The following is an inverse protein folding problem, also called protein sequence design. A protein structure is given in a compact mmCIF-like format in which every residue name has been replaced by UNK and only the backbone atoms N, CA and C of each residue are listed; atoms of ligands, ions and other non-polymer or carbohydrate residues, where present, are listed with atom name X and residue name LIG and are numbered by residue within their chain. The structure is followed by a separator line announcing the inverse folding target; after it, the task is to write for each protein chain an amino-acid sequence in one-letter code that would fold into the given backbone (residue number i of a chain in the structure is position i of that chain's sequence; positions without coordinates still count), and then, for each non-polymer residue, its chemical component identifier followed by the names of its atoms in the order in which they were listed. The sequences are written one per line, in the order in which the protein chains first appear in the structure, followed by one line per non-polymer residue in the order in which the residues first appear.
data_IF_833056732475
#
_entry.id   IF_833056732475
#
_cell.length_a   1.000
_cell.length_b   1.000
_cell.length_c   1.000
_cell.angle_alpha   90.00
_cell.angle_beta   90.00
_cell.angle_gamma   90.00
#
_symmetry.space_group_name_H-M   'P 1'
#
loop_
_entity.id
_entity.type
_entity.pdbx_description
1 polymer ?
#
# COMPACT_ATOMS: atom_id res chain seq x y z
N UNK A 1 28.71 4.58 -24.39
CA UNK A 1 28.75 4.82 -22.88
C UNK A 1 27.08 4.99 -22.21
N UNK A 2 26.80 5.23 -21.51
CA UNK A 2 25.40 4.53 -20.71
C UNK A 2 24.94 5.93 -20.84
N UNK A 3 23.89 6.31 -21.09
CA UNK A 3 23.25 7.28 -20.87
C UNK A 3 22.95 7.85 -19.31
N UNK A 4 24.08 8.16 -18.81
CA UNK A 4 23.70 8.94 -17.20
C UNK A 4 23.38 9.90 -17.55
N UNK A 5 21.50 10.03 -16.75
CA UNK A 5 20.77 11.21 -16.57
C UNK A 5 20.86 11.71 -15.61
N UNK A 6 21.12 11.34 -14.68
CA UNK A 6 20.61 11.63 -13.01
C UNK A 6 19.34 12.51 -12.35
N UNK A 7 18.58 12.06 -13.97
CA UNK A 7 17.24 12.99 -13.63
C UNK A 7 15.94 12.34 -12.85
N UNK A 8 15.17 12.85 -11.86
CA UNK A 8 14.38 12.13 -11.75
C UNK A 8 12.81 11.65 -12.40
N UNK A 9 13.53 11.70 -13.55
CA UNK A 9 12.42 11.05 -14.55
C UNK A 9 11.47 10.52 -14.03
N UNK A 10 10.62 10.45 -14.13
CA UNK A 10 8.96 9.98 -13.91
C UNK A 10 8.66 9.59 -12.45
N UNK A 11 9.36 10.45 -11.74
CA UNK A 11 9.27 10.45 -10.24
C UNK A 11 7.73 11.24 -10.19
N UNK A 12 7.38 12.05 -10.64
CA UNK A 12 6.22 12.75 -10.84
C UNK A 12 5.90 12.25 -12.22
N UNK A 13 4.39 12.10 -12.05
CA UNK A 13 3.65 12.12 -13.83
C UNK A 13 3.42 12.81 -14.58
N UNK A 14 2.48 12.81 -15.67
CA UNK A 14 2.37 13.97 -16.31
C UNK A 14 1.27 14.90 -15.74
N UNK A 15 0.76 14.68 -14.87
CA UNK A 15 -0.21 15.38 -13.81
C UNK A 15 0.44 16.05 -12.95
N UNK A 16 1.40 16.35 -12.55
CA UNK A 16 2.69 16.86 -12.07
C UNK A 16 2.12 16.21 -10.14
N UNK A 17 1.52 14.83 -10.55
CA UNK A 17 1.68 14.21 -9.33
C UNK A 17 2.78 13.27 -8.82
N UNK A 18 3.05 12.94 -7.42
CA UNK A 18 3.66 12.09 -6.91
C UNK A 18 3.16 11.24 -6.45
N UNK A 19 3.63 10.10 -5.95
CA UNK A 19 3.62 8.40 -6.10
C UNK A 19 1.86 8.44 -4.50
N UNK A 20 2.69 9.38 -3.86
CA UNK A 20 2.12 9.67 -2.66
C UNK A 20 -0.13 10.26 -2.93
N UNK A 21 0.22 11.13 -4.03
CA UNK A 21 -0.87 11.42 -4.36
C UNK A 21 -2.22 10.25 -5.10
N UNK A 22 -1.08 9.80 -5.56
CA UNK A 22 -1.85 8.21 -6.40
C UNK A 22 -2.41 7.53 -5.44
N UNK A 23 -2.01 7.02 -4.55
CA UNK A 23 -2.44 6.09 -3.76
C UNK A 23 -3.44 6.82 -2.79
N UNK A 24 -5.27 5.99 -2.82
CA UNK A 24 -6.05 6.06 -2.37
C UNK A 24 -5.93 5.05 -0.93
N UNK A 25 -6.03 5.71 0.04
CA UNK A 25 -6.02 5.30 1.27
C UNK A 25 -7.61 5.09 1.87
N UNK A 26 -8.34 5.19 1.74
CA UNK A 26 -9.74 5.61 2.25
C UNK A 26 -10.81 4.36 2.38
N UNK A 27 -10.44 3.28 0.91
CA UNK A 27 -11.45 2.01 1.19
C UNK A 27 -11.43 1.22 2.50
N UNK A 28 -9.40 1.31 3.07
CA UNK A 28 -9.29 -0.05 3.80
C UNK A 28 -9.80 0.42 5.37
N UNK A 29 -9.55 2.13 5.68
CA UNK A 29 -10.43 2.94 7.01
C UNK A 29 -11.86 1.97 6.58
N UNK A 30 -12.58 2.87 5.94
CA UNK A 30 -13.88 1.86 5.43
C UNK A 30 -14.16 0.64 5.72
N UNK A 31 -13.47 -0.41 5.38
CA UNK A 31 -13.34 -1.82 5.95
C UNK A 31 -13.01 -2.10 7.33
N UNK A 32 -11.93 -1.57 7.78
CA UNK A 32 -11.63 -1.39 8.99
C UNK A 32 -12.62 -0.98 10.14
N UNK A 33 -13.92 -0.06 9.85
CA UNK A 33 -14.86 0.67 10.43
C UNK A 33 -15.64 -0.73 10.19
N UNK A 34 -15.92 -0.80 9.19
CA UNK A 34 -17.01 -2.31 8.66
C UNK A 34 -16.68 -3.60 9.66
N UNK A 35 -15.69 -3.68 9.96
CA UNK A 35 -15.57 -5.02 10.54
C UNK A 35 -15.32 -4.65 12.01
N UNK A 36 -15.06 -3.62 12.33
CA UNK A 36 -15.51 -3.25 13.99
C UNK A 36 -16.91 -3.17 14.40
N UNK A 37 -17.63 -2.73 13.47
CA UNK A 37 -19.21 -2.62 13.66
C UNK A 37 -19.88 -3.98 13.57
N UNK A 38 -19.45 -5.07 13.14
CA UNK A 38 -19.88 -6.72 12.99
C UNK A 38 -19.54 -7.35 14.11
N UNK A 39 -20.44 -8.23 14.87
CA UNK A 39 -20.86 -8.56 16.02
C UNK A 39 -19.19 -9.17 16.25
N UNK A 40 -18.75 -9.94 17.06
CA UNK A 40 -17.27 -10.54 17.35
C UNK A 40 -17.30 -11.85 16.61
N UNK A 41 -17.75 -12.82 17.06
CA UNK A 41 -18.13 -14.14 16.20
C UNK A 41 -19.50 -14.25 15.76
N UNK A 42 -19.98 -15.62 15.19
CA UNK A 42 -21.25 -16.00 14.97
C UNK A 42 -22.35 -15.98 15.83
N UNK A 43 -21.84 -16.17 17.19
CA UNK A 43 -22.83 -16.56 17.95
C UNK A 43 -23.42 -15.18 18.72
N UNK A 44 -22.94 -14.23 18.74
CA UNK A 44 -23.41 -12.71 18.95
C UNK A 44 -24.17 -12.15 17.62
N UNK A 45 -23.68 -12.51 16.93
CA UNK A 45 -24.68 -12.69 15.64
C UNK A 45 -26.32 -12.90 15.71
N UNK A 46 -26.02 -14.10 15.61
CA UNK A 46 -27.22 -14.78 16.08
C UNK A 46 -28.31 -14.12 16.48
N UNK A 47 -27.83 -13.83 18.37
CA UNK A 47 -28.57 -13.18 19.73
C UNK A 47 -28.34 -11.75 18.92
N UNK A 48 -27.85 -10.86 17.99
CA UNK A 48 -28.13 -9.45 17.88
C UNK A 48 -29.35 -9.95 16.41
N UNK A 49 -29.26 -10.65 16.01
CA UNK A 49 -30.67 -10.98 14.78
C UNK A 49 -32.15 -11.55 15.29
N UNK A 50 -31.84 -11.82 16.32
CA UNK A 50 -33.15 -12.33 17.50
C UNK A 50 -33.36 -13.91 17.11
N UNK A 51 -32.02 -14.42 17.14
CA UNK A 51 -32.20 -15.69 17.22
C UNK A 51 -32.44 -16.10 18.53
N UNK A 52 -32.78 -15.98 19.66
CA UNK A 52 -32.98 -15.96 21.05
C UNK A 52 -34.47 -16.95 21.20
N UNK A 53 -35.03 -16.37 20.04
CA UNK A 53 -36.18 -16.63 19.80
C UNK A 53 -36.62 -17.83 19.40
N UNK A 54 -35.41 -18.60 18.77
CA UNK A 54 -35.03 -19.89 18.67
C UNK A 54 -34.66 -20.80 19.33
N UNK A 55 -34.16 -20.61 20.34
CA UNK A 55 -33.27 -21.10 21.10
C UNK A 55 -33.24 -20.84 22.58
N UNK A 56 -34.54 -21.07 23.48
CA UNK A 56 -34.78 -20.07 24.60
C UNK A 56 -33.68 -20.55 25.80
N UNK A 57 -32.94 -21.61 25.91
CA UNK A 57 -32.45 -22.17 26.73
C UNK A 57 -30.78 -22.50 26.54
N UNK A 58 -30.31 -22.51 25.39
CA UNK A 58 -29.04 -22.84 24.98
C UNK A 58 -28.12 -22.01 23.84
N UNK A 59 -28.35 -20.86 23.77
CA UNK A 59 -27.84 -20.12 22.31
C UNK A 59 -26.23 -20.39 22.76
N UNK A 60 -25.69 -20.18 24.05
CA UNK A 60 -24.80 -20.09 24.49
C UNK A 60 -23.76 -21.22 24.21
N UNK A 61 -23.85 -22.67 24.84
CA UNK A 61 -23.62 -24.13 23.90
C UNK A 61 -23.92 -24.37 22.62
N UNK A 62 -24.26 -23.62 21.73
CA UNK A 62 -25.11 -23.43 20.16
C UNK A 62 -23.21 -24.03 19.62
N UNK A 63 -23.01 -25.54 18.51
CA UNK A 63 -22.03 -25.36 17.82
C UNK A 63 -22.21 -24.56 16.63
N UNK A 64 -21.88 -23.60 16.58
CA UNK A 64 -21.81 -22.81 15.48
C UNK A 64 -20.95 -23.70 13.96
N UNK A 65 -21.77 -23.98 12.65
CA UNK A 65 -21.22 -24.61 11.48
C UNK A 65 -19.77 -24.04 11.32
N UNK A 66 -18.58 -24.85 10.89
CA UNK A 66 -17.37 -24.53 10.67
C UNK A 66 -17.55 -23.49 9.79
N UNK A 67 -18.13 -23.53 8.76
CA UNK A 67 -17.88 -22.04 7.23
C UNK A 67 -18.94 -20.84 8.21
N UNK A 68 -19.65 -20.63 9.25
CA UNK A 68 -20.25 -19.98 10.07
C UNK A 68 -18.65 -19.02 10.84
N UNK A 69 -18.10 -19.78 11.39
CA UNK A 69 -16.95 -19.50 12.26
C UNK A 69 -16.02 -18.82 11.21
N UNK A 70 -15.67 -19.43 9.74
CA UNK A 70 -14.50 -18.94 8.80
C UNK A 70 -15.27 -17.47 8.37
N UNK A 71 -16.21 -17.86 8.24
CA UNK A 71 -16.88 -16.62 7.42
C UNK A 71 -16.74 -15.19 8.18
N UNK A 72 -17.40 -15.33 9.48
CA UNK A 72 -16.94 -14.23 10.64
C UNK A 72 -15.19 -13.48 10.63
N UNK A 73 -14.66 -14.88 10.95
CA UNK A 73 -13.22 -14.62 10.97
C UNK A 73 -12.36 -13.79 9.72
N UNK A 74 -13.28 -14.11 8.52
CA UNK A 74 -12.50 -13.33 7.38
C UNK A 74 -13.44 -12.14 7.33
N UNK A 75 -14.54 -11.72 7.77
CA UNK A 75 -15.35 -10.38 8.04
C UNK A 75 -14.49 -9.30 8.50
N UNK A 76 -13.46 -9.63 9.83
CA UNK A 76 -12.87 -9.43 10.43
C UNK A 76 -11.15 -8.80 10.22
N UNK A 77 -10.64 -9.74 8.83
CA UNK A 77 -9.61 -9.98 8.83
C UNK A 77 -8.07 -9.27 9.58
N UNK A 78 -8.49 -9.52 10.96
CA UNK A 78 -7.55 -8.86 12.34
C UNK A 78 -6.21 -8.71 11.39
N UNK A 79 -5.55 -9.42 10.94
CA UNK A 79 -4.57 -9.55 10.39
C UNK A 79 -3.62 -8.85 9.51
N UNK A 80 -4.56 -7.93 8.69
CA UNK A 80 -4.46 -6.81 7.60
C UNK A 80 -4.32 -5.90 8.30
N UNK A 81 -5.38 -5.32 9.50
CA UNK A 81 -4.96 -3.81 9.71
C UNK A 81 -3.77 -3.29 10.58
N UNK A 82 -3.18 -4.25 11.20
CA UNK A 82 -1.73 -4.58 12.06
C UNK A 82 -0.36 -3.48 10.57
N UNK A 83 -0.51 -4.81 9.40
CA UNK A 83 0.22 -4.42 8.31
C UNK A 83 0.03 -3.27 7.85
N UNK A 84 -1.31 -2.93 7.09
CA UNK A 84 -1.90 -1.78 6.84
C UNK A 84 -1.19 -0.66 7.39
N UNK A 85 -1.51 -0.86 8.54
CA UNK A 85 -1.14 0.56 9.85
C UNK A 85 0.36 0.88 9.31
N UNK A 86 1.16 -0.22 9.69
CA UNK A 86 2.45 0.14 8.91
C UNK A 86 3.20 0.63 7.73
N UNK A 87 2.23 0.32 7.19
CA UNK A 87 2.27 0.61 5.64
C UNK A 87 2.47 2.38 5.85
N UNK A 88 0.91 2.73 5.91
CA UNK A 88 0.84 4.34 5.87
C UNK A 88 1.95 5.14 6.92
N UNK A 89 2.69 4.36 7.89
CA UNK A 89 3.85 5.02 8.60
C UNK A 89 5.02 4.93 7.71
N UNK A 90 5.00 3.99 6.84
CA UNK A 90 6.27 3.64 5.93
C UNK A 90 6.31 5.21 4.56
N UNK A 91 5.01 4.62 4.44
CA UNK A 91 4.34 6.02 2.83
C UNK A 91 4.63 7.16 3.62
N UNK A 92 4.74 7.99 4.90
CA UNK A 92 4.50 9.06 5.46
C UNK A 92 6.30 9.34 5.40
N UNK A 93 6.92 7.92 6.38
CA UNK A 93 8.68 8.06 6.46
C UNK A 93 8.94 8.31 5.23
N UNK A 94 9.05 7.51 3.84
CA UNK A 94 9.03 7.58 2.84
C UNK A 94 8.96 8.98 2.00
N UNK A 95 8.02 9.78 2.50
CA UNK A 95 7.96 10.87 1.95
C UNK A 95 8.59 12.01 2.40
N UNK A 96 8.70 11.85 3.67
CA UNK A 96 9.98 12.91 4.42
C UNK A 96 11.43 12.68 4.28
N UNK A 97 11.62 11.61 3.81
CA UNK A 97 12.84 10.75 3.44
C UNK A 97 13.22 11.75 2.09
N UNK A 98 12.23 11.26 1.24
CA UNK A 98 12.35 12.31 -0.03
C UNK A 98 12.55 13.38 -0.54
N UNK A 99 11.77 14.17 0.57
CA UNK A 99 11.73 15.76 0.83
C UNK A 99 13.33 16.11 1.10
N UNK A 100 13.64 15.19 2.86
CA UNK A 100 14.86 15.92 2.62
C UNK A 100 16.12 15.41 1.46
N UNK A 101 15.66 15.01 0.92
CA UNK A 101 17.03 13.78 0.11
C UNK A 101 16.92 15.25 -1.17
N UNK A 102 15.23 15.89 -1.56
CA UNK A 102 15.57 16.76 -2.87
C UNK A 102 15.67 18.25 -2.46
N UNK A 103 15.58 18.38 -0.88
CA UNK A 103 16.20 19.69 -0.44
C UNK A 103 17.84 19.25 -0.59
N UNK A 104 18.46 18.12 0.04
CA UNK A 104 20.20 18.69 0.05
C UNK A 104 20.32 17.91 -1.33
N UNK A 105 20.12 17.20 -2.39
CA UNK A 105 20.28 17.40 -3.90
C UNK A 105 20.36 19.11 -4.52
N UNK A 106 19.21 19.95 -4.37
CA UNK A 106 19.04 21.21 -4.75
C UNK A 106 20.61 21.98 -4.35
N UNK A 107 20.89 21.72 -2.85
CA UNK A 107 21.69 22.62 -2.28
C UNK A 107 23.00 22.40 -2.70
N UNK A 108 23.02 21.15 -3.15
CA UNK A 108 24.48 20.20 -3.55
C UNK A 108 24.86 20.79 -5.11
N UNK A 109 23.32 21.05 -5.83
CA UNK A 109 23.62 21.47 -7.19
C UNK A 109 23.73 22.99 -7.67
N UNK A 110 23.56 23.50 -6.51
CA UNK A 110 23.46 24.96 -6.55
C UNK A 110 25.11 25.53 -6.13
N UNK A 111 25.77 24.64 -5.61
CA UNK A 111 26.82 24.88 -4.73
C UNK A 111 28.19 24.31 -6.17
N UNK A 112 27.71 23.16 -6.68
CA UNK A 112 28.49 22.84 -8.11
C UNK A 112 28.66 23.69 -8.94
N UNK A 113 27.20 25.04 -9.19
CA UNK A 113 27.18 24.99 -10.40
C UNK A 113 27.80 26.41 -10.14
N UNK A 114 28.07 27.17 -9.09
CA UNK A 114 28.78 28.25 -8.20
C UNK A 114 29.96 27.73 -8.31
N UNK A 115 30.71 27.14 -8.35
CA UNK A 115 32.34 26.39 -8.14
C UNK A 115 32.47 26.15 -9.81
N UNK A 116 31.70 25.42 -10.57
CA UNK A 116 32.37 25.11 -12.31
C UNK A 116 32.03 26.67 -12.79
N UNK A 117 31.12 27.77 -12.57
CA UNK A 117 31.17 28.98 -13.37
C UNK A 117 32.67 29.65 -12.65
N UNK A 118 33.00 29.35 -11.63
CA UNK A 118 34.18 30.40 -10.74
C UNK A 118 34.91 30.09 -11.33
N UNK A 119 35.39 29.00 -11.68
CA UNK A 119 36.77 28.54 -11.85
C UNK A 119 37.04 27.64 -12.82
N UNK A 120 37.72 27.94 -14.29
CA UNK A 120 37.90 27.01 -15.16
C UNK A 120 39.25 26.24 -15.00
N UNK A 121 39.91 26.03 -14.04
CA UNK A 121 41.29 25.20 -14.21
C UNK A 121 41.58 24.52 -13.30
N UNK A 122 40.71 23.98 -12.30
CA UNK A 122 40.54 22.74 -11.60
C UNK A 122 40.15 21.48 -12.04
N UNK A 123 41.31 20.53 -11.78
CA UNK A 123 41.07 19.02 -12.15
C UNK A 123 41.20 17.97 -11.36
N UNK A 124 41.22 18.58 -10.08
CA UNK A 124 42.09 17.15 -9.25
C UNK A 124 41.05 17.58 -7.77
N UNK A 125 40.64 19.12 -7.49
CA UNK A 125 39.91 19.43 -6.36
C UNK A 125 38.26 19.00 -6.58
N UNK A 126 38.22 18.75 -8.05
CA UNK A 126 36.47 18.18 -8.70
C UNK A 126 36.00 17.46 -7.96
N UNK A 127 36.84 16.41 -7.73
CA UNK A 127 36.35 14.62 -7.59
C UNK A 127 36.35 14.91 -6.43
N UNK A 128 36.84 14.88 -5.30
CA UNK A 128 36.91 15.41 -4.04
C UNK A 128 35.42 15.74 -3.36
N UNK A 129 35.62 17.11 -3.76
CA UNK A 129 34.24 17.72 -3.76
C UNK A 129 33.11 17.28 -4.48
N UNK A 130 33.10 16.50 -5.92
CA UNK A 130 31.93 15.48 -6.47
C UNK A 130 31.94 14.16 -5.60
N UNK A 131 32.95 13.72 -5.21
CA UNK A 131 32.76 12.67 -3.73
C UNK A 131 31.98 12.84 -2.63
N UNK A 132 32.40 14.27 -2.18
CA UNK A 132 30.40 14.89 -1.01
C UNK A 132 29.92 15.20 -1.41
N UNK A 133 29.29 14.88 -2.99
CA UNK A 133 27.97 15.03 -3.27
C UNK A 133 27.44 13.69 -3.73
N UNK A 134 27.79 13.00 -4.42
CA UNK A 134 27.88 12.05 -5.13
C UNK A 134 27.49 10.69 -3.86
N UNK A 135 28.37 10.47 -2.73
CA UNK A 135 28.21 9.05 -1.97
C UNK A 135 27.25 10.00 -1.28
N UNK A 136 26.61 11.03 -0.34
CA UNK A 136 25.23 10.79 0.40
C UNK A 136 24.38 11.14 -0.43
N UNK A 137 24.60 10.95 -1.58
CA UNK A 137 23.22 10.58 -2.90
C UNK A 137 23.11 9.25 -3.00
N UNK A 138 24.18 8.56 -3.18
CA UNK A 138 23.96 7.48 -3.30
C UNK A 138 23.48 7.02 -2.44
N UNK A 139 24.01 6.58 -1.05
CA UNK A 139 23.51 6.34 0.48
C UNK A 139 21.59 6.53 0.37
N UNK A 140 21.46 7.65 0.26
CA UNK A 140 20.28 7.77 0.34
C UNK A 140 18.98 7.03 -0.77
N UNK A 141 19.78 7.53 -1.81
CA UNK A 141 18.89 6.86 -3.01
C UNK A 141 18.84 5.15 -2.49
N UNK A 142 20.12 4.40 -2.44
CA UNK A 142 19.84 3.14 -2.07
C UNK A 142 18.84 2.79 -0.54
N UNK A 143 18.42 3.71 0.36
CA UNK A 143 17.51 3.93 1.20
C UNK A 143 15.67 3.71 0.43
N UNK A 144 15.78 5.04 -0.19
CA UNK A 144 14.73 4.70 -0.95
C UNK A 144 14.42 4.01 -1.57
N UNK A 145 15.04 3.20 -2.15
CA UNK A 145 15.09 1.95 -3.01
C UNK A 145 14.37 0.54 -2.17
N UNK A 146 15.55 0.79 -1.13
CA UNK A 146 15.06 -0.24 -0.13
C UNK A 146 13.65 0.01 0.85
N UNK A 147 13.05 0.72 1.16
CA UNK A 147 11.83 1.62 1.47
C UNK A 147 10.81 1.17 0.65
N UNK A 148 11.23 1.52 -0.42
CA UNK A 148 10.04 0.97 -1.84
C UNK A 148 10.04 -0.63 -2.02
N UNK A 149 10.86 -0.91 -1.96
CA UNK A 149 10.62 -2.37 -1.91
C UNK A 149 10.28 -3.09 -0.60
N UNK A 150 10.47 -2.94 0.40
CA UNK A 150 9.39 -3.21 1.74
C UNK A 150 7.86 -2.75 1.67
N UNK A 151 7.58 -1.63 0.98
CA UNK A 151 6.25 -1.01 0.87
C UNK A 151 5.79 -2.46 -0.02
N UNK A 152 6.37 -2.28 -1.49
CA UNK A 152 5.67 -3.10 -2.11
C UNK A 152 5.04 -4.51 -1.71
N UNK A 153 6.75 -4.84 -0.47
CA UNK A 153 6.26 -6.27 -0.26
C UNK A 153 5.11 -6.14 0.97
N UNK A 154 5.03 -5.46 1.83
CA UNK A 154 3.62 -5.11 2.60
C UNK A 154 2.84 -4.82 1.88
N UNK A 155 2.25 -4.30 0.91
CA UNK A 155 1.38 -4.13 -0.16
C UNK A 155 1.03 -5.52 -0.29
N UNK A 156 1.98 -6.33 -1.37
CA UNK A 156 1.23 -7.67 -2.03
C UNK A 156 1.07 -8.32 -1.07
N UNK A 157 1.13 -8.38 0.34
CA UNK A 157 0.76 -9.09 1.74
C UNK A 157 -0.59 -8.86 1.76
N UNK A 158 -1.28 -7.34 2.31
CA UNK A 158 -2.21 -6.91 2.65
C UNK A 158 -2.85 -7.78 1.23
N UNK A 159 -2.94 -7.32 0.09
CA UNK A 159 -3.73 -7.97 -1.13
C UNK A 159 -3.88 -9.31 -1.16
N UNK A 160 -2.59 -10.04 -1.08
CA UNK A 160 -2.88 -11.57 -0.80
C UNK A 160 -4.39 -12.26 0.42
N UNK A 161 -3.93 -11.60 1.52
CA UNK A 161 -4.87 -11.83 3.04
C UNK A 161 -6.20 -11.36 2.01
N UNK A 162 -6.53 -10.20 1.67
CA UNK A 162 -7.49 -9.50 0.86
C UNK A 162 -8.64 -10.39 0.01
N UNK A 163 -8.11 -10.69 -1.43
CA UNK A 163 -8.07 -11.69 -2.19
C UNK A 163 -8.68 -13.20 -1.65
N UNK A 164 -7.23 -13.57 -0.50
CA UNK A 164 -8.34 -15.11 0.52
C UNK A 164 -9.24 -14.64 1.48
N UNK A 165 -9.68 -13.57 1.68
CA UNK A 165 -10.98 -13.31 2.35
C UNK A 165 -12.17 -13.11 1.86
N UNK A 166 -11.79 -12.43 0.08
CA UNK A 166 -13.50 -12.85 -0.69
C UNK A 166 -13.28 -14.12 -1.01
N UNK A 167 -12.14 -14.76 -1.03
CA UNK A 167 -12.09 -16.54 -1.46
C UNK A 167 -12.93 -17.46 -0.46
N UNK A 168 -12.76 -16.81 0.73
CA UNK A 168 -12.80 -18.29 1.95
C UNK A 168 -14.39 -17.42 2.13
N UNK A 169 -15.09 -16.25 2.34
CA UNK A 169 -16.72 -15.49 1.91
C UNK A 169 -17.16 -16.39 1.22
N UNK A 170 -16.87 -16.09 -0.06
CA UNK A 170 -17.01 -16.78 -1.04
C UNK A 170 -17.66 -18.61 -0.52
N UNK A 171 -16.58 -19.17 -0.29
CA UNK A 171 -16.87 -20.78 0.00
C UNK A 171 -17.95 -20.96 0.98
N UNK A 172 -17.54 -19.97 2.06
CA UNK A 172 -18.35 -20.01 3.11
C UNK A 172 -20.06 -19.97 3.45
N UNK A 173 -20.23 -19.13 2.20
CA UNK A 173 -21.56 -18.78 1.98
C UNK A 173 -22.39 -20.02 1.16
N UNK A 174 -21.22 -20.31 0.01
CA UNK A 174 -21.72 -21.96 -0.69
C UNK A 174 -22.15 -22.90 0.18
N UNK A 175 -20.88 -23.22 1.21
CA UNK A 175 -21.44 -24.21 2.28
C UNK A 175 -22.37 -24.21 3.15
N UNK A 176 -22.86 -22.67 3.27
CA UNK A 176 -24.05 -22.51 4.03
C UNK A 176 -25.30 -22.21 3.38
N UNK A 177 -24.93 -21.92 2.21
CA UNK A 177 -26.32 -22.21 1.45
C UNK A 177 -26.49 -23.55 1.23
N UNK A 178 -25.95 -24.87 0.77
CA UNK A 178 -25.77 -26.05 1.26
C UNK A 178 -26.37 -27.05 2.35
N UNK A 179 -25.75 -26.38 3.64
CA UNK A 179 -26.40 -26.16 4.91
C UNK A 179 -27.82 -26.29 4.94
N UNK A 180 -27.85 -24.90 4.61
CA UNK A 180 -29.46 -24.74 4.59
C UNK A 180 -30.83 -24.76 3.85
N UNK A 181 -30.50 -25.79 2.87
CA UNK A 181 -31.53 -26.58 2.26
C UNK A 181 -32.37 -27.62 3.20
N UNK A 182 -33.88 -27.78 2.93
CA UNK A 182 -34.51 -28.33 4.01
C UNK A 182 -34.77 -29.39 2.99
N UNK A 183 -34.70 -30.81 3.44
CA UNK A 183 -35.66 -31.99 2.64
C UNK A 183 -36.81 -31.68 2.89
N UNK A 184 -37.81 -32.39 2.35
CA UNK A 184 -38.72 -32.54 2.04
C UNK A 184 -40.12 -32.68 3.53
N UNK A 185 -39.54 -33.47 4.18
CA UNK A 185 -39.83 -33.60 5.20
C UNK A 185 -39.33 -32.66 6.67
N UNK A 186 -38.25 -32.28 6.69
CA UNK A 186 -37.65 -31.34 7.32
C UNK A 186 -38.76 -29.63 6.70
N UNK A 187 -38.81 -29.45 5.81
CA UNK A 187 -40.17 -28.57 4.94
C UNK A 187 -41.24 -28.58 5.82
N UNK A 188 -41.84 -29.87 5.72
CA UNK A 188 -43.13 -29.81 6.19
C UNK A 188 -43.11 -29.35 7.42
N UNK A 189 -42.30 -30.39 8.19
CA UNK A 189 -41.96 -30.02 9.70
C UNK A 189 -41.85 -28.43 10.17
N UNK A 190 -41.08 -27.61 9.72
CA UNK A 190 -40.91 -25.53 9.14
C UNK A 190 -42.14 -25.73 9.41
N UNK A 191 -42.98 -26.10 8.14
CA UNK A 191 -44.15 -25.53 8.04
C UNK A 191 -45.22 -25.05 9.12
N UNK A 192 -45.07 -26.40 10.06
CA UNK A 192 -45.73 -26.50 10.94
C UNK A 192 -45.53 -25.49 12.58
N UNK A 193 -43.88 -24.78 12.70
CA UNK A 193 -43.57 -24.38 12.98
C UNK A 193 -42.73 -25.37 14.57
N UNK A 194 -42.68 -26.58 13.95
CA UNK A 194 -41.97 -27.55 14.46
C UNK A 194 -40.50 -27.98 14.43
N UNK A 195 -39.42 -26.87 14.43
CA UNK A 195 -38.04 -27.13 14.14
C UNK A 195 -36.74 -27.71 15.31
N UNK A 196 -38.02 -28.87 16.08
CA UNK A 196 -37.02 -29.37 17.01
C UNK A 196 -36.00 -30.66 15.74
N UNK A 197 -34.78 -30.55 16.16
CA UNK A 197 -33.49 -31.40 15.72
C UNK A 197 -33.17 -30.66 14.61
N UNK A 198 -33.50 -29.20 13.90
CA UNK A 198 -32.77 -28.66 12.77
C UNK A 198 -33.01 -27.13 13.05
N UNK A 199 -33.46 -27.16 14.56
CA UNK A 199 -33.18 -25.20 14.56
C UNK A 199 -32.45 -24.57 13.85
N UNK A 200 -30.95 -25.63 14.22
CA UNK A 200 -29.85 -24.35 13.13
C UNK A 200 -30.31 -24.12 11.61
N UNK A 201 -30.50 -25.26 11.20
CA UNK A 201 -30.91 -25.11 9.61
C UNK A 201 -31.45 -23.81 9.58
N UNK A 202 -32.53 -23.82 10.30
CA UNK A 202 -33.97 -23.09 10.15
C UNK A 202 -33.33 -21.38 10.85
N UNK A 203 -32.76 -21.40 11.54
CA UNK A 203 -32.13 -19.80 12.08
C UNK A 203 -31.07 -19.49 10.90
N UNK A 204 -30.24 -20.12 10.72
CA UNK A 204 -29.72 -19.72 9.44
C UNK A 204 -30.23 -18.94 8.21
N UNK A 205 -30.94 -19.66 7.93
CA UNK A 205 -32.15 -19.67 6.51
C UNK A 205 -32.81 -18.35 6.83
N UNK A 206 -33.53 -18.39 7.81
CA UNK A 206 -34.53 -16.88 8.66
C UNK A 206 -33.41 -15.77 8.37
N UNK A 207 -32.10 -15.94 9.48
CA UNK A 207 -31.65 -14.61 9.76
C UNK A 207 -30.52 -14.23 8.49
N UNK A 208 -30.32 -14.74 7.43
CA UNK A 208 -30.03 -14.56 6.64
C UNK A 208 -28.62 -14.36 6.57
N UNK A 209 -27.27 -14.72 6.38
CA UNK A 209 -25.91 -14.43 6.31
C UNK A 209 -25.12 -14.02 4.63
N UNK A 210 -26.31 -13.89 3.57
CA UNK A 210 -25.66 -13.16 2.42
C UNK A 210 -25.60 -11.67 2.20
N UNK A 211 -26.74 -11.38 3.02
CA UNK A 211 -25.91 -9.74 2.87
C UNK A 211 -25.10 -8.95 3.42
N UNK A 212 -24.66 -9.35 4.22
CA UNK A 212 -23.10 -9.14 5.32
C UNK A 212 -22.16 -9.82 4.17
N UNK A 213 -22.64 -10.66 3.73
CA UNK A 213 -21.60 -11.38 2.94
C UNK A 213 -20.87 -10.45 2.12
N UNK A 214 -22.22 -10.28 0.96
CA UNK A 214 -22.26 -9.45 -0.37
C UNK A 214 -21.53 -8.07 0.27
N UNK A 215 -21.91 -7.44 1.47
CA UNK A 215 -21.30 -6.11 2.08
C UNK A 215 -19.47 -6.23 2.16
N UNK A 216 -19.61 -7.54 3.43
CA UNK A 216 -18.17 -7.67 3.29
C UNK A 216 -17.27 -7.70 1.78
N UNK A 217 -17.86 -8.23 1.38
CA UNK A 217 -17.31 -8.70 -0.20
C UNK A 217 -16.69 -7.31 -1.22
N UNK A 218 -17.76 -6.57 -0.60
CA UNK A 218 -17.74 -5.34 -1.52
C UNK A 218 -16.95 -4.52 -0.89
N UNK A 219 -16.67 -4.03 0.40
CA UNK A 219 -15.72 -3.61 1.20
C UNK A 219 -14.21 -3.90 0.99
N UNK A 220 -13.62 -5.54 1.13
CA UNK A 220 -12.86 -5.77 1.04
C UNK A 220 -11.71 -5.65 -0.79
N UNK A 221 -13.33 -5.79 -1.70
CA UNK A 221 -13.04 -5.35 -2.91
C UNK A 221 -12.70 -3.86 -3.01
N UNK A 222 -13.58 -3.32 -2.62
CA UNK A 222 -13.28 -1.75 -3.03
C UNK A 222 -11.34 -1.22 -2.38
N UNK A 223 -10.92 -2.29 -1.53
CA UNK A 223 -9.96 -2.14 -0.63
C UNK A 223 -8.95 -2.70 -1.59
N UNK A 224 -8.82 -3.62 -1.94
CA UNK A 224 -8.16 -4.06 -3.61
C UNK A 224 -8.36 -3.21 -4.40
N UNK A 225 -9.09 -2.89 -4.53
CA UNK A 225 -8.79 -1.43 -5.94
C UNK A 225 -8.10 -0.28 -5.36
N UNK A 226 -8.12 -0.04 -4.48
CA UNK A 226 -7.02 0.62 -4.23
C UNK A 226 -5.25 0.51 -3.56
N UNK A 227 -5.30 -0.98 -3.26
CA UNK A 227 -4.20 -1.59 -2.91
C UNK A 227 -3.44 -1.91 -4.29
N UNK A 228 -4.21 -2.58 -5.22
CA UNK A 228 -3.27 -2.76 -6.80
C UNK A 228 -2.74 -2.07 -7.32
N UNK A 229 -3.44 -0.63 -7.81
CA UNK A 229 -2.84 0.22 -8.08
C UNK A 229 -1.72 0.75 -7.65
N UNK A 230 -1.51 0.48 -5.89
CA UNK A 230 -0.53 1.16 -5.29
C UNK A 230 0.38 0.48 -5.82
N UNK A 231 0.66 -1.07 -5.64
CA UNK A 231 1.60 -1.96 -5.98
C UNK A 231 2.15 -1.51 -7.29
N UNK A 232 1.51 -1.54 -8.04
CA UNK A 232 2.25 -0.86 -9.84
C UNK A 232 2.95 0.29 -9.43
N UNK A 233 2.56 1.62 -9.12
CA UNK A 233 3.09 2.80 -8.71
C UNK A 233 4.29 2.43 -7.94
N UNK A 234 4.42 1.72 -6.79
CA UNK A 234 4.88 1.56 -5.91
C UNK A 234 6.42 0.38 -6.67
N UNK A 235 5.93 -0.35 -7.60
CA UNK A 235 7.10 -0.67 -8.78
C UNK A 235 8.06 -0.01 -9.50
N UNK A 236 7.03 0.79 -10.22
CA UNK A 236 7.61 2.05 -11.03
C UNK A 236 9.07 2.93 -9.73
N UNK A 237 8.31 3.17 -9.17
CA UNK A 237 9.06 3.73 -8.03
C UNK A 237 10.27 2.92 -7.77
N UNK A 238 10.46 1.71 -7.53
CA UNK A 238 11.74 1.07 -7.12
C UNK A 238 12.41 1.12 -8.50
N UNK A 239 11.81 0.97 -9.32
CA UNK A 239 13.00 0.63 -11.05
C UNK A 239 13.10 1.95 -11.49
N UNK A 240 12.82 3.44 -10.80
CA UNK A 240 13.11 4.89 -10.77
C UNK A 240 14.70 4.84 -9.82
N UNK A 241 14.30 4.63 -8.73
CA UNK A 241 15.40 4.40 -7.80
C UNK A 241 16.53 3.83 -8.45
N UNK A 242 16.49 2.49 -8.53
CA UNK A 242 17.12 1.48 -9.11
C UNK A 242 18.05 2.07 -10.74
N UNK A 243 17.45 3.09 -11.55
CA UNK A 243 18.24 3.51 -12.29
C UNK A 243 19.23 4.32 -11.90
N UNK A 244 18.30 5.33 -10.93
CA UNK A 244 19.19 6.56 -10.18
C UNK A 244 20.39 5.94 -9.33
N UNK A 245 20.38 4.80 -8.62
CA UNK A 245 21.40 3.70 -8.19
C UNK A 245 22.48 3.36 -9.08
N UNK A 246 22.19 3.07 -10.46
CA UNK A 246 22.91 2.43 -11.37
C UNK A 246 23.83 3.90 -11.80
N UNK A 247 22.86 4.97 -12.11
CA UNK A 247 23.78 6.14 -12.36
C UNK A 247 24.85 6.95 -11.14
N UNK A 248 24.39 6.98 -10.25
CA UNK A 248 25.09 7.35 -9.30
C UNK A 248 26.84 6.31 -9.10
N UNK A 249 26.72 4.99 -8.36
CA UNK A 249 27.30 4.15 -8.95
C UNK A 249 28.19 3.85 -9.90
N UNK A 250 28.06 4.40 -11.34
CA UNK A 250 29.02 4.72 -12.58
C UNK A 250 29.48 5.77 -11.89
N UNK A 251 28.91 6.88 -12.16
CA UNK A 251 30.11 8.39 -11.28
C UNK A 251 30.92 7.93 -10.04
N UNK A 252 30.57 7.03 -9.34
CA UNK A 252 31.30 6.64 -7.67
C UNK A 252 32.84 5.77 -8.83
N UNK A 253 32.28 4.71 -9.27
CA UNK A 253 33.56 4.08 -10.19
C UNK A 253 34.57 5.08 -11.13
N UNK A 254 34.02 5.52 -11.62
CA UNK A 254 34.44 6.94 -12.60
C UNK A 254 35.47 7.74 -11.37
N UNK A 255 35.02 8.57 -10.48
CA UNK A 255 35.43 9.11 -9.68
C UNK A 255 36.92 8.24 -8.72
N UNK A 256 36.38 6.99 -8.46
CA UNK A 256 37.46 6.40 -7.80
C UNK A 256 38.45 5.57 -9.21
N UNK A 257 38.43 5.82 -9.93
CA UNK A 257 39.35 5.44 -11.15
C UNK A 257 40.15 7.03 -11.52
N UNK A 258 40.16 8.20 -10.83
CA UNK A 258 40.21 9.17 -11.09
C UNK A 258 40.57 9.87 -12.27
N UNK A 259 39.29 9.40 -13.68
CA UNK A 259 39.86 9.62 -14.89
C UNK A 259 39.07 11.00 -14.93
N UNK A 260 39.92 12.04 -15.59
CA UNK A 260 39.17 13.20 -16.57
C UNK A 260 38.04 13.04 -17.23
N UNK A 261 37.38 11.66 -17.41
CA UNK A 261 36.35 11.95 -17.88
C UNK A 261 34.82 11.97 -16.97
N UNK A 262 34.94 12.29 -16.08
CA UNK A 262 34.38 11.87 -14.91
C UNK A 262 33.60 13.99 -15.11
N UNK A 263 34.52 14.82 -15.15
CA UNK A 263 34.50 16.14 -15.37
C UNK A 263 33.78 16.33 -16.70
N UNK A 264 33.86 15.52 -17.50
CA UNK A 264 33.75 15.84 -19.09
C UNK A 264 32.18 15.27 -19.08
N UNK A 265 31.61 14.21 -18.33
CA UNK A 265 30.29 13.47 -18.07
C UNK A 265 29.27 14.77 -17.74
N UNK A 266 30.32 14.98 -16.32
CA UNK A 266 29.30 16.39 -15.82
C UNK A 266 28.98 17.43 -16.38
N UNK A 267 29.85 18.27 -17.27
CA UNK A 267 30.42 18.97 -18.10
C UNK A 267 29.02 18.48 -19.33
N UNK A 268 28.79 17.42 -19.80
CA UNK A 268 28.00 17.15 -20.57
C UNK A 268 26.67 17.22 -19.86
N UNK A 269 26.32 16.55 -19.26
CA UNK A 269 25.43 16.49 -18.13
C UNK A 269 24.29 17.93 -18.19
N UNK A 270 22.88 17.91 -18.45
CA UNK A 270 22.14 19.23 -18.35
C UNK A 270 21.31 19.91 -17.07
N UNK A 271 22.39 20.01 -16.37
CA UNK A 271 22.68 20.21 -15.22
C UNK A 271 21.44 21.55 -14.63
N UNK A 272 21.09 22.86 -15.39
CA UNK A 272 19.81 22.98 -15.26
C UNK A 272 18.51 22.54 -15.77
N UNK A 273 18.46 21.50 -16.50
CA UNK A 273 17.10 20.42 -16.66
C UNK A 273 16.93 19.62 -15.51
N UNK A 274 18.07 18.88 -14.78
CA UNK A 274 18.59 18.14 -13.79
C UNK A 274 17.76 18.97 -12.31
N UNK A 275 18.58 20.34 -12.10
CA UNK A 275 17.96 20.92 -11.44
C UNK A 275 16.80 21.28 -10.97
N UNK A 276 16.45 21.60 -12.40
CA UNK A 276 14.43 21.78 -12.76
C UNK A 276 13.76 20.80 -12.41
N UNK A 277 14.33 19.83 -12.64
CA UNK A 277 13.19 18.23 -12.33
C UNK A 277 13.22 17.92 -10.88
N UNK A 278 14.46 18.14 -10.39
CA UNK A 278 14.77 17.75 -8.82
C UNK A 278 13.33 18.81 -7.77
N UNK A 279 13.85 20.50 -8.53
CA UNK A 279 12.90 21.28 -7.90
C UNK A 279 11.54 21.06 -8.16
N UNK A 280 10.81 20.80 -8.95
CA UNK A 280 9.77 20.49 -9.23
C UNK A 280 9.12 19.36 -8.39
N UNK A 281 9.88 18.35 -8.26
CA UNK A 281 9.32 17.37 -7.35
C UNK A 281 9.54 17.87 -6.27
N UNK A 282 10.95 18.71 -5.20
CA UNK A 282 10.83 19.19 -4.57
C UNK A 282 9.21 20.04 -3.95
N UNK A 283 8.75 20.89 -4.83
CA UNK A 283 7.83 22.04 -4.85
C UNK A 283 6.31 21.05 -4.61
N UNK A 284 6.31 20.09 -5.63
CA UNK A 284 5.12 18.90 -4.92
C UNK A 284 5.14 18.92 -3.93
N UNK A 285 6.69 18.22 -3.48
CA UNK A 285 6.18 17.54 -2.03
C UNK A 285 6.07 18.58 -0.83
N UNK A 286 6.27 19.63 -0.98
CA UNK A 286 5.87 20.91 -0.04
C UNK A 286 4.63 21.16 -0.12
N UNK A 287 4.03 21.36 -1.08
CA UNK A 287 2.53 21.80 -0.95
C UNK A 287 1.43 20.79 -0.66
N UNK A 288 1.90 19.72 -0.77
CA UNK A 288 0.96 18.65 0.24
C UNK A 288 1.33 18.06 1.78
N UNK A 289 2.24 18.93 1.87
CA UNK A 289 2.41 19.66 3.43
C UNK A 289 2.25 20.82 4.19
N UNK A 290 1.38 21.63 3.15
CA UNK A 290 0.86 23.07 3.09
C UNK A 290 -0.78 23.27 2.90
N UNK A 291 -1.37 22.24 2.93
CA UNK A 291 -2.73 22.63 2.15
C UNK A 291 -3.63 23.87 2.19
N UNK A 292 -3.30 24.77 3.10
CA UNK A 292 -3.52 26.11 3.26
C UNK A 292 -3.11 27.35 3.00
N UNK A 293 -2.39 27.14 1.43
CA UNK A 293 -1.36 28.53 1.22
C UNK A 293 -1.96 28.55 -0.52
N UNK A 294 -3.21 27.85 -1.03
CA UNK A 294 -3.76 27.84 -2.22
C UNK A 294 -5.29 28.70 -1.83
N UNK A 295 -5.31 30.05 -1.46
CA UNK A 295 -6.76 30.81 -1.11
C UNK A 295 -6.20 32.44 -1.41
#
# INVERSE_FOLDING_TARGET
MSDITLQPVGLVDAEKRYWGQKISTSSMEKFKEFSRAIPPDFQNYLYMMGGSKYFPSGYRTYNVPAAAKVLFANYKAKSVFPTYGRLRERFHSYATEAHAHYTEVLSLLETIMADVLANSESKFADCQELRLIVEPRTDLSFRMKDNASIIITDLQRVSSVLKACIKNINQSVADLKAFVVFTPEEQRQVDKMNITGFAEKYVLSKLGFEPLASLAITRVQNALNDIVPAITEMQEELGRWEAINSDLLAIEDLINEEETTVIEIIATLDNEQILERWQELGDIVRLEENPQNEE
#
